data_IF_859257367003
#
_entry.id   IF_859257367003
#
_cell.length_a   1.000
_cell.length_b   1.000
_cell.length_c   1.000
_cell.angle_alpha   90.00
_cell.angle_beta   90.00
_cell.angle_gamma   90.00
#
_symmetry.space_group_name_H-M   'P 1'
#
loop_
_entity.id
_entity.type
_entity.pdbx_description
1 polymer ?
#
# COMPACT_ATOMS: atom_id res chain seq x y z
N UNK A 1 -7.12 17.30 -12.03
CA UNK A 1 -8.21 16.37 -11.16
C UNK A 1 -6.76 16.23 -10.21
N UNK A 2 -7.91 17.05 -8.44
CA UNK A 2 -7.01 16.21 -7.59
C UNK A 2 -7.20 15.04 -6.91
N UNK A 3 -6.09 13.53 -6.93
CA UNK A 3 -5.57 12.68 -6.09
C UNK A 3 -5.45 13.09 -4.60
N UNK A 4 -6.05 12.20 -3.38
CA UNK A 4 -5.44 12.54 -2.38
C UNK A 4 -5.58 11.08 -1.71
N UNK A 5 -4.31 10.76 -1.59
CA UNK A 5 -3.69 9.43 -0.58
C UNK A 5 -3.70 9.62 0.96
N UNK A 6 -4.72 9.00 1.58
CA UNK A 6 -4.74 8.63 2.60
C UNK A 6 -3.49 8.74 3.40
N UNK A 7 -3.04 8.72 5.12
CA UNK A 7 -1.96 8.27 5.71
C UNK A 7 -2.15 7.47 5.46
N UNK A 8 -3.05 6.06 5.76
CA UNK A 8 -2.67 4.62 5.86
C UNK A 8 -2.14 4.76 4.13
N UNK A 9 -2.43 4.51 2.83
CA UNK A 9 -1.86 4.46 2.16
C UNK A 9 -0.61 5.04 1.60
N UNK A 10 -0.43 6.20 2.09
CA UNK A 10 1.29 6.65 2.65
C UNK A 10 2.22 6.10 2.92
N UNK A 11 1.84 5.33 4.09
CA UNK A 11 2.53 4.68 5.03
C UNK A 11 2.56 3.49 4.63
N UNK A 12 1.55 2.22 3.40
CA UNK A 12 1.89 1.29 3.03
C UNK A 12 2.80 1.50 1.90
N UNK A 13 2.70 2.75 1.13
CA UNK A 13 3.60 2.36 0.18
C UNK A 13 4.84 3.03 0.64
N UNK A 14 5.25 3.50 1.47
CA UNK A 14 6.32 3.63 2.33
C UNK A 14 7.24 2.54 3.17
N UNK A 15 6.31 1.90 3.30
CA UNK A 15 7.02 0.44 3.84
C UNK A 15 7.23 -0.18 2.54
N UNK A 16 6.33 -0.37 1.63
CA UNK A 16 6.63 -1.14 0.33
C UNK A 16 7.90 -0.34 -0.27
N UNK A 17 8.07 0.41 0.10
CA UNK A 17 9.23 0.82 -1.09
C UNK A 17 10.52 0.78 -0.41
N UNK A 18 10.71 0.50 1.30
CA UNK A 18 11.71 0.55 1.77
C UNK A 18 12.08 -0.72 2.06
N UNK A 19 11.07 -1.88 1.44
CA UNK A 19 11.38 -3.57 1.26
C UNK A 19 12.00 -3.46 0.00
N UNK A 20 11.35 -2.80 -0.60
CA UNK A 20 11.73 -2.61 -2.52
C UNK A 20 13.61 -2.24 -2.34
N UNK A 21 13.87 -1.57 -1.80
CA UNK A 21 15.26 -0.81 -1.57
C UNK A 21 16.03 -1.58 -1.14
N UNK A 22 15.47 -2.68 0.09
CA UNK A 22 16.33 -3.63 0.36
C UNK A 22 16.97 -5.04 -0.21
N UNK A 23 14.98 -5.36 -0.69
CA UNK A 23 15.25 -6.64 -1.41
C UNK A 23 15.98 -6.31 -2.98
N UNK A 24 15.95 -5.39 -3.28
CA UNK A 24 15.82 -5.57 -4.82
C UNK A 24 14.94 -5.46 -5.57
N UNK A 25 13.66 -5.78 -5.29
CA UNK A 25 12.57 -6.20 -6.06
C UNK A 25 11.49 -5.15 -5.99
N UNK A 26 10.71 -4.46 -6.72
CA UNK A 26 9.55 -3.50 -7.14
C UNK A 26 8.29 -4.20 -7.41
N UNK A 27 8.09 -5.21 -7.40
CA UNK A 27 6.78 -6.45 -8.05
C UNK A 27 5.67 -5.37 -6.94
N UNK A 28 6.38 -6.03 -5.38
CA UNK A 28 4.96 -5.48 -4.90
C UNK A 28 4.80 -4.02 -4.30
N UNK A 29 6.06 -3.37 -4.23
CA UNK A 29 5.79 -1.82 -4.22
C UNK A 29 4.34 -1.38 -5.53
N UNK A 30 5.07 -1.70 -6.57
CA UNK A 30 3.97 -0.98 -7.65
C UNK A 30 2.20 -2.20 -7.26
N UNK A 31 2.55 -3.24 -6.38
CA UNK A 31 0.84 -3.80 -6.22
C UNK A 31 0.03 -2.80 -5.06
N UNK A 32 1.09 -2.27 -4.22
CA UNK A 32 1.10 -1.89 -3.19
C UNK A 32 0.31 -0.17 -3.60
N UNK A 33 1.30 0.68 -4.64
CA UNK A 33 0.98 1.86 -5.02
C UNK A 33 -0.43 1.34 -6.31
N UNK A 34 -0.44 0.62 -6.67
CA UNK A 34 -1.96 0.43 -7.51
C UNK A 34 -3.26 0.58 -6.33
N UNK A 35 -2.81 -0.57 -5.70
CA UNK A 35 -3.92 -0.42 -4.39
C UNK A 35 -4.36 0.82 -3.75
N UNK A 36 -4.04 1.51 -4.08
CA UNK A 36 -3.78 3.20 -3.14
C UNK A 36 -4.71 3.69 -3.89
N UNK A 37 -4.76 3.34 -5.16
CA UNK A 37 -5.84 4.49 -5.86
C UNK A 37 -7.01 3.26 -6.48
N UNK A 38 -8.35 4.26 -5.69
CA UNK A 38 -9.83 3.47 -5.99
C UNK A 38 -9.71 3.22 -7.94
N UNK A 39 -10.51 2.31 -8.48
CA UNK A 39 -10.65 1.93 -9.64
C UNK A 39 -11.72 2.94 -10.19
N UNK A 40 -11.90 3.92 -10.12
CA UNK A 40 -12.17 5.38 -10.35
C UNK A 40 -11.24 6.20 -10.93
N UNK A 41 -10.22 6.16 -9.64
CA UNK A 41 -8.96 7.25 -10.09
C UNK A 41 -8.27 6.42 -10.97
N UNK A 42 -7.83 4.94 -11.21
CA UNK A 42 -7.31 3.89 -12.36
C UNK A 42 -7.84 4.66 -13.07
N UNK A 43 -9.34 4.21 -13.50
CA UNK A 43 -9.59 4.73 -15.20
C UNK A 43 -9.42 5.82 -15.68
N UNK A 44 -9.63 7.23 -14.52
CA UNK A 44 -9.15 8.49 -15.25
C UNK A 44 -7.83 8.61 -15.24
N UNK A 45 -7.04 8.31 -14.45
CA UNK A 45 -5.53 8.48 -14.82
C UNK A 45 -5.25 7.74 -16.05
N UNK A 46 -5.95 6.77 -16.83
CA UNK A 46 -5.70 5.27 -17.83
C UNK A 46 -6.56 6.35 -18.88
N UNK A 47 -7.38 7.41 -18.98
CA UNK A 47 -8.30 7.72 -19.71
C UNK A 47 -6.84 9.08 -20.16
N UNK A 48 -6.52 9.73 -19.26
CA UNK A 48 -5.17 10.86 -19.67
C UNK A 48 -3.96 10.34 -20.16
N UNK A 49 -3.56 8.96 -19.74
CA UNK A 49 -2.37 8.74 -20.07
C UNK A 49 -2.51 8.23 -21.96
N UNK A 50 -1.55 8.87 -22.50
CA UNK A 50 -1.61 8.85 -24.14
C UNK A 50 -1.24 7.31 -24.80
N UNK A 51 -0.66 6.68 -23.99
CA UNK A 51 -0.73 5.40 -23.90
C UNK A 51 -0.48 4.43 -22.65
N UNK A 52 -0.97 3.44 -22.96
CA UNK A 52 -0.49 2.40 -21.62
C UNK A 52 -1.85 2.21 -20.57
N UNK A 53 -1.45 1.24 -19.74
CA UNK A 53 -2.44 1.10 -18.68
C UNK A 53 -1.84 1.85 -17.45
N UNK A 54 -2.79 1.86 -16.45
CA UNK A 54 -1.75 2.36 -15.12
C UNK A 54 -1.03 1.98 -14.15
N UNK A 55 -0.65 -0.05 -14.78
CA UNK A 55 0.57 -0.64 -14.28
C UNK A 55 1.84 -0.44 -15.10
N UNK A 56 1.75 -0.41 -16.51
CA UNK A 56 2.45 0.31 -17.79
C UNK A 56 3.24 1.63 -16.93
N UNK A 57 2.26 2.15 -16.63
CA UNK A 57 3.09 3.61 -15.96
C UNK A 57 3.22 3.56 -14.82
N UNK A 58 3.22 2.82 -14.08
CA UNK A 58 3.82 2.43 -12.75
C UNK A 58 4.93 1.73 -12.56
N UNK A 59 5.05 0.98 -14.02
CA UNK A 59 6.42 0.09 -14.14
C UNK A 59 7.50 0.97 -14.39
N UNK A 60 7.14 1.58 -15.54
CA UNK A 60 8.04 2.97 -15.86
C UNK A 60 8.14 3.83 -15.06
N UNK A 61 7.70 4.41 -14.16
CA UNK A 61 7.93 5.06 -13.12
C UNK A 61 8.66 4.16 -11.99
N UNK A 62 9.06 3.11 -11.52
CA UNK A 62 9.65 2.17 -11.14
C UNK A 62 11.00 2.04 -11.33
N UNK A 63 11.33 1.49 -13.26
CA UNK A 63 12.58 1.52 -13.92
C UNK A 63 12.86 3.14 -13.35
N UNK A 64 12.34 4.36 -13.67
CA UNK A 64 13.38 5.74 -13.43
C UNK A 64 13.55 5.46 -11.89
N UNK A 65 13.26 5.20 -11.24
CA UNK A 65 13.23 5.18 -9.54
C UNK A 65 14.47 4.36 -9.68
N UNK A 66 15.76 5.08 -8.90
CA UNK A 66 16.89 4.82 -8.86
C UNK A 66 16.64 3.64 -7.33
N UNK A 67 15.88 3.48 -6.60
CA UNK A 67 15.82 2.99 -5.42
C UNK A 67 16.54 3.83 -4.27
N UNK A 68 17.10 4.35 -4.16
CA UNK A 68 17.49 5.36 -3.32
C UNK A 68 17.00 5.88 -1.83
N UNK A 69 15.78 6.21 -2.03
CA UNK A 69 14.71 7.18 -1.02
C UNK A 69 13.35 7.21 -1.32
N UNK A 70 12.54 7.25 -0.57
CA UNK A 70 11.11 6.30 -0.76
C UNK A 70 10.50 8.43 -1.36
N UNK A 71 10.63 9.12 -0.90
CA UNK A 71 10.54 10.47 -1.11
C UNK A 71 10.80 10.60 -2.82
N UNK A 72 11.93 10.17 -2.97
CA UNK A 72 12.05 10.56 -4.94
C UNK A 72 11.34 9.57 -5.66
N UNK A 73 10.72 8.47 -4.72
CA UNK A 73 9.10 8.28 -5.81
C UNK A 73 8.31 8.85 -5.54
N UNK A 74 7.76 9.44 -4.69
CA UNK A 74 6.65 10.22 -4.64
C UNK A 74 6.73 11.58 -5.58
N UNK A 75 7.77 11.81 -6.00
CA UNK A 75 8.36 13.16 -6.21
C UNK A 75 8.13 12.60 -7.84
N UNK A 76 8.49 11.66 -8.50
CA UNK A 76 8.42 10.97 -9.51
C UNK A 76 7.38 10.72 -9.91
N UNK A 77 6.33 10.08 -8.82
CA UNK A 77 4.70 9.99 -9.06
C UNK A 77 4.04 11.25 -9.18
N UNK A 78 4.32 12.16 -8.35
CA UNK A 78 3.44 13.49 -8.36
C UNK A 78 4.02 14.36 -9.48
N UNK A 79 5.21 14.34 -10.04
CA UNK A 79 5.45 14.71 -11.40
C UNK A 79 5.24 14.23 -12.45
N UNK A 80 4.70 12.66 -12.67
CA UNK A 80 4.83 11.94 -14.16
C UNK A 80 2.83 12.34 -14.19
N UNK A 81 2.04 11.87 -12.96
CA UNK A 81 0.43 12.47 -13.10
C UNK A 81 0.77 14.16 -13.32
N UNK A 82 1.18 14.80 -12.52
CA UNK A 82 1.09 16.22 -12.89
C UNK A 82 1.06 16.77 -14.61
N UNK A 83 1.85 15.77 -15.29
CA UNK A 83 2.26 15.84 -16.70
C UNK A 83 1.09 16.10 -17.50
N UNK A 84 0.46 14.78 -16.93
CA UNK A 84 -1.37 14.30 -17.40
C UNK A 84 -2.73 14.96 -16.94
N UNK A 85 -1.99 16.13 -15.95
CA UNK A 85 -2.77 16.65 -15.68
C UNK A 85 -3.72 16.51 -14.30
N UNK A 86 -2.90 15.69 -13.47
CA UNK A 86 -3.47 15.06 -12.01
C UNK A 86 -2.28 15.79 -11.05
N UNK A 87 -2.97 16.09 -10.19
CA UNK A 87 -2.62 17.18 -9.10
C UNK A 87 -2.60 15.60 -7.76
N UNK A 88 -1.39 15.28 -7.47
CA UNK A 88 -1.16 14.22 -6.23
C UNK A 88 -0.71 14.94 -4.89
N UNK A 89 -1.83 14.66 -4.20
CA UNK A 89 -1.87 15.16 -2.47
C UNK A 89 -1.60 14.31 -1.59
N UNK A 90 -0.60 13.84 -0.51
CA UNK A 90 -0.28 13.09 0.35
C UNK A 90 -0.60 13.73 1.55
N UNK A 91 -0.92 13.23 2.71
CA UNK A 91 -0.98 13.52 3.59
C UNK A 91 0.76 13.65 4.49
N UNK A 92 1.16 14.61 5.11
CA UNK A 92 2.12 15.07 5.59
C UNK A 92 2.52 13.59 6.77
N UNK A 93 4.12 13.49 6.64
CA UNK A 93 4.45 12.45 6.91
C UNK A 93 4.44 12.76 8.93
N UNK A 94 3.50 11.89 9.60
CA UNK A 94 3.91 11.74 11.15
C UNK A 94 4.83 12.76 11.62
N UNK A 95 5.66 12.78 11.63
CA UNK A 95 7.02 13.14 12.22
C UNK A 95 7.12 14.85 11.75
N UNK A 96 6.32 15.18 10.75
CA UNK A 96 6.61 16.66 9.76
C UNK A 96 4.66 17.25 10.73
N UNK A 97 4.59 16.24 11.84
CA UNK A 97 2.46 17.36 12.79
C UNK A 97 3.12 17.07 13.71
N UNK A 98 3.84 17.93 14.51
CA UNK A 98 4.14 18.10 16.11
C UNK A 98 2.58 18.26 16.54
N UNK A 99 1.82 18.37 16.26
CA UNK A 99 0.22 18.79 16.45
C UNK A 99 -0.98 17.64 16.02
N UNK A 100 -1.10 16.33 16.11
CA UNK A 100 -2.80 15.77 16.17
C UNK A 100 -2.88 14.91 16.77
N UNK A 101 -3.01 14.34 17.92
CA UNK A 101 -3.48 13.15 18.88
C UNK A 101 -3.64 11.71 17.69
N UNK A 102 -3.39 10.98 17.86
CA UNK A 102 -3.35 9.62 17.45
C UNK A 102 -4.70 8.88 18.02
N UNK A 103 -5.50 8.82 16.68
CA UNK A 103 -6.72 8.36 16.71
C UNK A 103 -6.25 6.81 16.82
N UNK A 104 -6.70 6.02 17.90
CA UNK A 104 -6.50 4.41 18.01
C UNK A 104 -6.54 3.78 16.86
N UNK A 105 -5.77 3.13 16.55
CA UNK A 105 -6.01 1.56 16.17
C UNK A 105 -7.26 0.67 16.53
N UNK A 106 -8.02 0.60 15.65
CA UNK A 106 -8.95 -0.57 16.15
C UNK A 106 -8.14 -1.43 15.26
N UNK A 107 -8.03 -2.39 16.01
CA UNK A 107 -6.94 -3.65 16.10
C UNK A 107 -8.02 -5.18 16.97
N UNK A 108 -9.10 -4.92 16.55
CA UNK A 108 -10.20 -6.49 16.17
C UNK A 108 -9.85 -7.59 15.27
N UNK A 109 -9.12 -8.42 16.38
CA UNK A 109 -8.61 -9.50 15.73
C UNK A 109 -8.10 -9.83 17.36
N UNK A 110 -9.19 -10.71 17.41
CA UNK A 110 -9.25 -11.86 18.84
C UNK A 110 -9.76 -13.02 17.97
N UNK A 111 -8.46 -13.49 17.23
CA UNK A 111 -8.81 -14.77 16.71
C UNK A 111 -8.28 -15.76 17.71
N UNK A 112 -9.10 -16.56 19.03
CA UNK A 112 -8.90 -17.76 19.75
C UNK A 112 -8.96 -18.91 18.93
N UNK A 113 -8.14 -19.67 18.55
CA UNK A 113 -7.81 -20.97 18.58
C UNK A 113 -7.62 -21.66 19.76
N UNK A 114 -8.63 -22.34 20.61
CA UNK A 114 -8.95 -23.24 21.34
C UNK A 114 -8.93 -24.49 21.13
N UNK A 115 -7.34 -25.41 21.00
CA UNK A 115 -7.01 -26.45 20.43
C UNK A 115 -6.62 -27.13 21.98
N UNK A 116 -8.27 -28.19 22.17
CA UNK A 116 -7.60 -28.55 23.71
C UNK A 116 -8.05 -30.33 23.47
N UNK A 117 -7.47 -31.00 22.55
CA UNK A 117 -7.61 -32.58 22.83
C UNK A 117 -7.39 -33.37 23.83
N UNK A 118 -8.02 -34.03 24.78
CA UNK A 118 -8.04 -34.79 25.86
C UNK A 118 -9.23 -35.85 25.45
N UNK A 119 -8.55 -37.38 25.33
CA UNK A 119 -9.11 -38.53 25.45
C UNK A 119 -9.37 -39.09 26.55
N UNK A 120 -10.18 -39.91 27.11
CA UNK A 120 -10.26 -41.01 27.80
C UNK A 120 -11.56 -41.07 28.52
N UNK A 121 -12.17 -41.97 28.95
CA UNK A 121 -12.46 -43.70 28.68
C UNK A 121 -13.62 -44.40 29.28
N UNK A 122 -14.02 -45.72 28.84
CA UNK A 122 -14.82 -46.29 29.56
C UNK A 122 -16.12 -47.04 28.98
N UNK A 123 -16.59 -47.87 28.83
CA UNK A 123 -16.67 -49.23 29.39
C UNK A 123 -16.50 -50.29 28.27
N UNK A 124 -15.68 -51.59 28.49
CA UNK A 124 -15.70 -52.78 28.16
C UNK A 124 -17.22 -53.26 27.69
N UNK A 125 -17.42 -54.07 26.38
CA UNK A 125 -18.62 -54.75 26.58
C UNK A 125 -18.23 -56.44 27.20
N UNK A 126 -19.07 -56.93 27.79
CA UNK A 126 -19.23 -58.29 28.06
C UNK A 126 -20.10 -59.35 27.40
N UNK A 127 -19.37 -60.22 26.77
CA UNK A 127 -19.80 -61.39 25.83
C UNK A 127 -21.38 -61.47 25.62
#
# INVERSE_FOLDING_TARGET
>A
MDIYLDRRAVRQIRLSAQEAIEEGDTESLREDILESFTEEQVEEIERRLDSGDFYEFLTDILDEWDGDDTDELFELLETQLGEVGIDLKTEPRPDEDEDEPEEEADDDEDEAEDEDDAFEEEEDADL
#
